data_IF_813797388201
#
_entry.id   IF_813797388201
#
_cell.length_a   1.000
_cell.length_b   1.000
_cell.length_c   1.000
_cell.angle_alpha   90.00
_cell.angle_beta   90.00
_cell.angle_gamma   90.00
#
_symmetry.space_group_name_H-M   'P 1'
#
loop_
_entity.id
_entity.type
_entity.pdbx_description
1 polymer ?
#
# COMPACT_ATOMS: atom_id res chain seq x y z
N UNK A 1 24.10 23.83 4.61
CA UNK A 1 23.15 23.33 5.18
C UNK A 1 23.18 22.08 4.99
N UNK A 2 22.03 21.85 3.03
CA UNK A 2 22.12 20.72 2.70
C UNK A 2 23.19 19.91 2.39
N UNK A 3 24.46 20.52 1.83
CA UNK A 3 25.80 19.77 1.68
C UNK A 3 25.93 18.85 2.91
N UNK A 4 26.04 19.06 4.32
CA UNK A 4 26.17 18.97 5.31
C UNK A 4 25.18 17.47 5.52
N UNK A 5 24.06 17.71 5.77
CA UNK A 5 23.03 16.48 5.39
C UNK A 5 23.03 15.27 4.49
N UNK A 6 23.75 15.87 3.24
CA UNK A 6 24.24 14.97 2.41
C UNK A 6 25.06 14.11 2.39
N UNK A 7 26.19 15.04 2.99
CA UNK A 7 27.71 14.06 3.53
C UNK A 7 27.34 13.60 4.80
N UNK A 8 26.59 13.84 5.61
CA UNK A 8 26.25 13.08 6.61
C UNK A 8 25.37 11.47 6.26
N UNK A 9 24.60 11.82 5.62
CA UNK A 9 23.46 10.74 5.08
C UNK A 9 24.76 9.42 4.45
N UNK A 10 24.05 8.26 4.76
CA UNK A 10 24.73 7.08 3.81
C UNK A 10 24.16 6.58 2.84
N UNK A 11 22.67 7.81 2.27
CA UNK A 11 22.56 7.04 1.35
C UNK A 11 22.30 8.65 0.48
N UNK A 12 22.31 8.04 -0.91
CA UNK A 12 22.24 8.72 -2.18
C UNK A 12 21.12 9.68 -2.25
N UNK A 13 20.99 10.84 -2.59
CA UNK A 13 20.34 11.50 -3.38
C UNK A 13 18.87 10.75 -3.66
N UNK A 14 19.09 10.27 -4.75
CA UNK A 14 18.11 9.23 -4.92
C UNK A 14 17.62 8.31 -4.28
N UNK A 15 18.24 7.87 -3.47
CA UNK A 15 17.45 7.32 -2.33
C UNK A 15 16.55 7.50 -1.34
N UNK A 16 17.33 9.29 -0.89
CA UNK A 16 16.13 9.88 -0.27
C UNK A 16 14.99 10.30 -0.99
N UNK A 17 14.92 10.65 -2.23
CA UNK A 17 13.60 10.86 -2.86
C UNK A 17 12.70 9.78 -2.69
N UNK A 18 13.66 8.37 -3.11
CA UNK A 18 12.73 7.26 -3.37
C UNK A 18 11.87 6.94 -1.75
N UNK A 19 13.07 7.28 -0.80
CA UNK A 19 12.18 6.82 0.25
C UNK A 19 11.11 7.89 1.29
N UNK A 20 11.33 9.11 0.65
CA UNK A 20 10.48 10.59 0.82
C UNK A 20 9.11 10.16 0.05
N UNK A 21 9.19 9.34 -1.13
CA UNK A 21 8.34 9.50 -1.77
C UNK A 21 7.68 8.15 -1.24
N UNK A 22 7.89 7.03 -0.84
CA UNK A 22 7.50 5.95 -0.07
C UNK A 22 6.72 6.51 1.31
N UNK A 23 7.46 6.80 1.89
CA UNK A 23 6.70 7.37 3.04
C UNK A 23 5.32 9.00 2.47
N UNK A 24 4.96 9.35 1.70
CA UNK A 24 4.37 9.75 1.44
C UNK A 24 3.04 8.65 1.31
N UNK A 25 3.49 7.90 -0.06
CA UNK A 25 2.80 7.05 -0.26
C UNK A 25 1.80 6.18 0.61
N UNK A 26 3.11 5.93 2.04
CA UNK A 26 2.09 5.26 3.18
C UNK A 26 1.25 6.08 3.72
N UNK A 27 1.57 7.44 3.91
CA UNK A 27 1.05 8.18 4.83
C UNK A 27 -0.60 8.89 4.16
N UNK A 28 -1.15 8.85 3.19
CA UNK A 28 -2.20 8.42 2.21
C UNK A 28 -2.38 7.39 2.06
N UNK A 29 -1.66 6.34 2.90
CA UNK A 29 -2.66 4.59 2.55
C UNK A 29 -2.87 4.57 1.33
N UNK A 30 -1.55 4.76 0.41
CA UNK A 30 -1.59 4.41 -0.86
C UNK A 30 -2.69 5.08 -1.61
N UNK A 31 -3.84 6.59 -1.35
CA UNK A 31 -4.61 7.32 -1.53
C UNK A 31 -4.32 8.69 -2.58
N UNK A 32 -3.49 8.54 -3.16
CA UNK A 32 -2.77 9.67 -3.67
C UNK A 32 -2.74 9.32 -5.33
N UNK A 33 -3.29 10.65 -6.01
CA UNK A 33 -2.53 10.29 -7.39
C UNK A 33 -1.17 10.77 -7.61
N UNK A 34 -0.44 9.80 -8.67
CA UNK A 34 0.90 10.34 -9.14
C UNK A 34 1.27 11.59 -9.61
N UNK A 35 0.26 12.72 -10.34
CA UNK A 35 0.77 13.92 -10.04
C UNK A 35 0.51 14.52 -8.95
N UNK A 36 0.05 14.08 -7.62
CA UNK A 36 0.02 14.72 -6.71
C UNK A 36 0.65 14.67 -6.03
N UNK A 37 1.49 13.48 -6.18
CA UNK A 37 2.85 12.73 -5.23
C UNK A 37 4.14 14.00 -6.31
N UNK A 38 3.82 14.23 -7.33
CA UNK A 38 5.25 14.84 -8.06
C UNK A 38 5.26 16.38 -7.67
N UNK A 39 3.54 16.92 -7.35
CA UNK A 39 3.33 18.11 -6.89
C UNK A 39 4.12 18.33 -5.44
N UNK A 40 3.60 17.53 -4.80
CA UNK A 40 4.17 17.31 -3.01
C UNK A 40 5.65 17.35 -3.16
N UNK A 41 6.47 16.74 -3.81
CA UNK A 41 7.70 16.44 -3.41
C UNK A 41 8.82 17.34 -4.64
N UNK A 42 7.66 17.66 -5.23
CA UNK A 42 8.74 18.56 -6.72
C UNK A 42 9.50 18.43 -7.55
N UNK A 43 8.91 16.74 -8.19
CA UNK A 43 9.95 16.01 -8.82
C UNK A 43 8.38 15.54 -9.53
N UNK A 44 8.89 15.50 -11.31
CA UNK A 44 7.82 14.83 -12.15
C UNK A 44 7.50 13.92 -11.63
N UNK A 45 6.48 13.38 -12.39
CA UNK A 45 6.03 11.92 -12.64
C UNK A 45 6.79 10.80 -13.01
N UNK A 46 7.27 11.17 -13.94
CA UNK A 46 8.04 10.68 -14.96
C UNK A 46 9.46 10.13 -14.47
N UNK A 47 9.96 11.69 -13.74
CA UNK A 47 11.55 11.14 -12.90
C UNK A 47 11.08 10.31 -11.53
N UNK A 48 9.84 10.38 -11.18
CA UNK A 48 9.56 9.74 -9.51
C UNK A 48 9.31 7.98 -9.73
N UNK A 49 8.85 8.15 -11.08
CA UNK A 49 8.64 6.62 -11.77
C UNK A 49 9.92 6.10 -11.90
N UNK A 50 10.86 6.09 -12.31
CA UNK A 50 12.10 5.75 -12.95
C UNK A 50 13.37 5.79 -11.37
N UNK A 51 13.16 6.88 -10.86
CA UNK A 51 13.96 6.89 -9.08
C UNK A 51 13.25 5.43 -8.09
N UNK A 52 12.16 5.16 -8.21
CA UNK A 52 11.35 4.51 -7.29
C UNK A 52 11.52 3.06 -8.21
N UNK A 53 11.61 3.03 -9.42
CA UNK A 53 11.73 1.49 -10.15
C UNK A 53 13.19 1.31 -9.99
N UNK A 54 13.75 2.58 -10.18
CA UNK A 54 15.29 2.29 -9.95
C UNK A 54 15.87 1.68 -8.32
N UNK A 55 15.01 2.22 -7.34
CA UNK A 55 15.57 2.22 -5.72
C UNK A 55 14.39 1.17 -5.34
N UNK A 56 13.71 1.22 -5.47
CA UNK A 56 12.94 0.23 -4.93
C UNK A 56 11.93 -0.93 -5.41
N UNK A 57 12.39 -0.98 -6.96
CA UNK A 57 11.80 -2.26 -7.44
C UNK A 57 10.49 -2.26 -7.83
N UNK A 58 9.80 -1.01 -8.04
CA UNK A 58 8.56 -0.36 -8.15
C UNK A 58 8.38 1.03 -8.42
N UNK A 59 6.97 0.97 -9.03
CA UNK A 59 6.44 2.20 -9.59
C UNK A 59 5.84 2.57 -8.52
N UNK A 60 5.45 3.91 -8.56
CA UNK A 60 4.65 4.68 -7.72
C UNK A 60 3.32 3.95 -7.42
N UNK A 61 2.79 3.53 -9.16
CA UNK A 61 1.31 3.09 -8.84
C UNK A 61 0.63 1.75 -8.46
N UNK A 62 2.60 1.34 -8.64
CA UNK A 62 2.47 -0.29 -7.88
C UNK A 62 2.36 -0.19 -6.99
N UNK A 63 2.78 0.73 -5.76
CA UNK A 63 3.40 0.93 -4.47
C UNK A 63 2.29 1.45 -4.26
N UNK A 64 1.55 2.16 -4.37
CA UNK A 64 0.21 2.71 -3.90
C UNK A 64 -0.63 1.17 -3.77
N UNK A 65 -1.23 0.24 -4.65
CA UNK A 65 -1.53 -0.72 -4.46
C UNK A 65 -1.27 -1.37 -3.91
N UNK A 66 -0.17 -1.77 -3.69
CA UNK A 66 0.53 -2.93 -2.51
C UNK A 66 0.10 -2.18 -1.21
N UNK A 67 0.20 -1.19 -1.20
CA UNK A 67 -0.12 -0.35 0.20
C UNK A 67 -1.42 -0.17 0.56
N UNK A 68 -2.24 -0.55 -0.26
CA UNK A 68 -3.66 -0.60 0.00
C UNK A 68 -4.26 -1.88 -0.05
N UNK A 69 -3.30 -3.14 -0.59
CA UNK A 69 -3.64 -4.95 -0.18
C UNK A 69 -3.11 -4.56 1.03
N UNK A 70 -1.97 -4.09 1.26
CA UNK A 70 -1.56 -4.38 2.69
C UNK A 70 -2.23 -4.02 3.95
N UNK A 71 -3.29 -2.86 3.71
CA UNK A 71 -4.40 -2.01 4.33
C UNK A 71 -5.51 -3.00 4.44
N UNK A 72 -5.76 -3.78 3.63
CA UNK A 72 -6.75 -4.36 3.12
C UNK A 72 -7.13 -5.29 4.15
N UNK A 73 -5.71 -6.35 4.01
CA UNK A 73 -5.27 -7.95 5.17
C UNK A 73 -5.53 -6.89 6.65
N UNK A 74 -5.03 -6.14 6.85
CA UNK A 74 -5.17 -5.80 8.32
C UNK A 74 -6.67 -5.63 8.35
N UNK A 75 -7.54 -4.54 7.76
CA UNK A 75 -8.55 -4.62 7.82
C UNK A 75 -9.45 -5.83 8.24
N UNK A 76 -9.35 -6.48 7.08
CA UNK A 76 -9.85 -7.79 7.22
C UNK A 76 -9.56 -9.14 8.33
N UNK A 77 -8.34 -8.50 8.92
CA UNK A 77 -7.95 -9.58 9.85
C UNK A 77 -8.31 -8.50 11.35
N UNK A 78 -8.46 -7.83 11.15
CA UNK A 78 -8.44 -6.82 12.69
C UNK A 78 -9.89 -6.75 13.09
N UNK A 79 -11.06 -6.60 12.18
CA UNK A 79 -12.41 -5.92 12.67
C UNK A 79 -13.33 -7.31 11.82
N UNK A 80 -13.89 -8.64 12.35
CA UNK A 80 -15.23 -8.75 11.85
C UNK A 80 -16.58 -8.05 10.98
N UNK A 81 -16.55 -6.90 11.92
CA UNK A 81 -17.72 -5.87 11.72
C UNK A 81 -17.47 -4.94 10.56
N UNK A 82 -16.45 -4.86 10.29
CA UNK A 82 -16.50 -3.62 9.30
C UNK A 82 -17.15 -4.70 7.67
N UNK A 83 -18.22 -4.32 7.20
CA UNK A 83 -18.29 -4.62 6.08
C UNK A 83 -16.98 -4.74 4.64
N UNK A 84 -17.36 -5.34 3.45
CA UNK A 84 -16.88 -5.40 2.78
C UNK A 84 -16.65 -3.68 2.12
N UNK A 85 -18.12 -3.34 2.10
CA UNK A 85 -18.56 -1.79 1.55
C UNK A 85 -17.84 -0.68 2.42
N UNK A 86 -17.57 -0.94 3.67
CA UNK A 86 -16.98 -0.31 4.36
C UNK A 86 -15.22 -0.58 4.23
N UNK A 87 -14.72 -1.31 4.21
CA UNK A 87 -13.09 -1.61 4.05
C UNK A 87 -12.68 -0.80 2.52
N UNK A 88 -13.61 -1.23 1.32
CA UNK A 88 -13.60 -0.33 0.61
C UNK A 88 -13.97 1.09 0.30
N UNK A 89 -14.31 1.41 1.02
CA UNK A 89 -15.17 3.15 1.21
C UNK A 89 -13.70 3.68 1.89
N UNK A 90 -12.81 3.34 2.71
CA UNK A 90 -11.83 3.55 3.75
C UNK A 90 -10.44 3.38 3.34
N UNK A 91 -10.13 2.27 2.24
CA UNK A 91 -9.00 2.06 1.40
C UNK A 91 -9.25 3.24 -0.37
N UNK A 92 -10.79 4.00 0.02
CA UNK A 92 -10.50 4.88 -1.33
C UNK A 92 -10.45 4.29 -2.74
N UNK A 93 -11.41 3.45 -2.59
CA UNK A 93 -12.36 2.80 -3.91
C UNK A 93 -13.28 3.36 -4.48
N UNK A 94 -13.71 3.14 -5.58
CA UNK A 94 -14.79 3.69 -6.14
C UNK A 94 -16.18 3.27 -5.59
N UNK A 95 -15.85 1.87 -5.27
CA UNK A 95 -17.40 0.74 -5.08
C UNK A 95 -16.96 -0.72 -4.10
N UNK A 96 -17.56 -1.41 -4.12
CA UNK A 96 -17.12 -2.70 -3.40
C UNK A 96 -16.78 -3.45 -4.27
N UNK A 97 -16.95 -3.53 -5.93
CA UNK A 97 -16.88 -4.54 -6.94
C UNK A 97 -15.70 -4.22 -7.37
N UNK A 98 -14.94 -2.97 -7.47
CA UNK A 98 -13.74 -2.62 -7.81
C UNK A 98 -13.20 -3.13 -6.82
N UNK A 99 -13.32 -2.69 -5.37
CA UNK A 99 -12.15 -3.44 -4.28
C UNK A 99 -12.14 -4.64 -4.30
N UNK A 100 -13.22 -6.01 -4.47
CA UNK A 100 -13.36 -7.07 -5.05
C UNK A 100 -12.52 -7.88 -6.04
N UNK A 101 -12.95 -7.13 -6.90
CA UNK A 101 -11.96 -7.16 -8.16
C UNK A 101 -10.37 -7.20 -7.98
N UNK A 102 -10.16 -6.08 -7.48
CA UNK A 102 -8.71 -5.60 -7.47
C UNK A 102 -8.05 -6.56 -6.29
N UNK A 103 -8.38 -6.93 -5.60
CA UNK A 103 -8.28 -7.61 -3.99
C UNK A 103 -8.02 -9.22 -4.52
N UNK A 104 -9.11 -9.57 -5.51
CA UNK A 104 -8.70 -11.03 -5.95
C UNK A 104 -7.59 -10.96 -7.08
N UNK A 105 -7.70 -10.35 -8.14
CA UNK A 105 -6.55 -9.76 -8.65
C UNK A 105 -4.93 -10.32 -7.70
N UNK A 106 -4.40 -9.27 -7.07
CA UNK A 106 -3.83 -9.40 -6.30
C UNK A 106 -3.13 -10.60 -5.26
N UNK A 107 -4.73 -10.98 -4.52
CA UNK A 107 -4.33 -12.00 -3.45
C UNK A 107 -4.24 -13.30 -3.99
N UNK A 108 -5.36 -13.66 -5.47
CA UNK A 108 -5.73 -14.92 -5.74
C UNK A 108 -6.65 -15.31 -5.27
N UNK A 109 -7.43 -14.60 -4.31
CA UNK A 109 -8.94 -15.07 -3.91
C UNK A 109 -9.79 -13.62 -3.59
N UNK A 110 -11.42 -14.15 -3.49
CA UNK A 110 -11.72 -12.89 -2.54
C UNK A 110 -11.67 -12.69 -1.06
N UNK A 111 -11.89 -11.01 -0.85
CA UNK A 111 -11.53 -10.63 0.41
C UNK A 111 -12.70 -11.65 1.59
N UNK A 112 -14.00 -12.09 1.23
CA UNK A 112 -14.89 -12.31 1.53
C UNK A 112 -14.47 -14.01 2.22
N UNK A 113 -14.13 -14.69 1.05
CA UNK A 113 -13.42 -16.02 1.09
C UNK A 113 -11.83 -15.84 2.28
N UNK A 114 -11.30 -14.88 2.10
CA UNK A 114 -10.24 -15.04 2.60
C UNK A 114 -10.39 -14.64 4.35
N UNK A 115 -11.46 -13.90 4.11
CA UNK A 115 -12.41 -13.36 5.88
C UNK A 115 -12.80 -14.56 6.52
N UNK A 116 -13.52 -15.46 5.79
CA UNK A 116 -14.24 -16.79 6.12
C UNK A 116 -12.86 -18.06 6.79
N UNK A 117 -11.87 -18.06 5.86
CA UNK A 117 -10.84 -19.13 6.27
C UNK A 117 -9.95 -18.41 7.74
N UNK A 118 -9.79 -16.78 7.77
CA UNK A 118 -9.21 -16.26 9.00
C UNK A 118 -9.97 -16.97 9.84
N UNK A 119 -11.64 -16.53 9.64
CA UNK A 119 -12.50 -16.52 11.29
C UNK A 119 -12.45 -18.12 11.62
N UNK A 120 -12.64 -18.98 10.63
CA UNK A 120 -12.35 -20.19 11.18
C UNK A 120 -11.59 -21.08 11.44
N UNK A 121 -10.05 -20.42 11.53
CA UNK A 121 -9.43 -20.54 12.05
C UNK A 121 -9.04 -20.28 13.39
N UNK A 122 -9.43 -19.12 13.72
CA UNK A 122 -9.59 -18.19 14.94
C UNK A 122 -10.57 -19.33 15.77
N UNK A 123 -11.34 -20.07 14.98
CA UNK A 123 -12.59 -21.11 15.90
C UNK A 123 -11.83 -22.21 16.34
N UNK A 124 -10.22 -22.46 15.79
CA UNK A 124 -9.96 -23.82 15.95
C UNK A 124 -8.62 -23.50 15.64
N UNK A 125 -8.16 -22.77 16.76
CA UNK A 125 -7.00 -22.69 17.37
C UNK A 125 -5.62 -24.05 17.18
N UNK A 126 -6.62 -24.96 17.53
CA UNK A 126 -5.83 -26.47 18.24
C UNK A 126 -4.84 -26.68 16.42
N UNK A 127 -6.26 -26.75 15.29
CA UNK A 127 -5.82 -27.10 13.77
C UNK A 127 -4.92 -26.03 13.45
N UNK A 128 -4.80 -25.03 14.24
CA UNK A 128 -3.73 -24.31 13.54
C UNK A 128 -2.35 -24.23 13.89
N UNK A 129 -2.16 -25.08 15.64
CA UNK A 129 -0.58 -24.97 16.35
C UNK A 129 -0.19 -26.39 15.45
N UNK A 130 -1.32 -27.35 14.93
CA UNK A 130 -0.86 -29.00 14.69
C UNK A 130 -0.98 -28.79 13.29
#
# INVERSE_FOLDING_TARGET
>A
FLGELEKKSPLGLKDEISLAANQLLLSKHGNISITELGRELCYSSRYLHSVMRERLGVCPKEQCKNIRMQNALKMLLSSSQLSIEQISQELGYYDASHFVHAYADFIGESPTMFRQKYYRRERHPLEIIL
#
